data_IF_727462973240
#
_entry.id   IF_727462973240
#
_cell.length_a   1.000
_cell.length_b   1.000
_cell.length_c   1.000
_cell.angle_alpha   90.00
_cell.angle_beta   90.00
_cell.angle_gamma   90.00
#
_symmetry.space_group_name_H-M   'P 1'
#
loop_
_entity.id
_entity.type
_entity.pdbx_description
1 polymer ?
#
# COMPACT_ATOMS: atom_id res chain seq x y z
N UNK A 1 -12.43 22.92 19.90
CA UNK A 1 -12.09 21.59 19.52
C UNK A 1 -12.97 20.49 19.67
N UNK A 2 -13.31 20.54 18.31
CA UNK A 2 -13.80 19.21 18.56
C UNK A 2 -13.61 18.23 19.65
N UNK A 3 -14.78 17.11 20.32
CA UNK A 3 -14.10 16.49 21.00
C UNK A 3 -13.33 15.00 19.96
N UNK A 4 -11.88 14.63 20.53
CA UNK A 4 -11.25 13.56 19.84
C UNK A 4 -12.30 12.21 19.89
N UNK A 5 -13.19 11.70 20.93
CA UNK A 5 -14.12 10.81 20.86
C UNK A 5 -15.30 10.82 19.94
N UNK A 6 -15.59 11.97 19.30
CA UNK A 6 -16.73 12.06 18.49
C UNK A 6 -15.87 11.84 16.82
N UNK A 7 -14.73 12.29 16.41
CA UNK A 7 -13.92 11.86 15.77
C UNK A 7 -13.88 10.17 15.42
N UNK A 8 -13.41 9.73 16.77
CA UNK A 8 -13.35 8.47 16.70
C UNK A 8 -14.63 7.59 16.18
N UNK A 9 -15.17 8.05 16.92
CA UNK A 9 -16.55 7.10 16.71
C UNK A 9 -17.10 7.14 14.90
N UNK A 10 -17.22 8.99 14.97
CA UNK A 10 -17.38 8.55 13.35
C UNK A 10 -16.61 8.14 12.16
N UNK A 11 -15.41 8.05 12.68
CA UNK A 11 -14.21 7.08 11.69
C UNK A 11 -14.49 5.32 11.83
N UNK A 12 -15.07 5.07 13.30
CA UNK A 12 -15.35 3.74 13.43
C UNK A 12 -16.86 3.49 12.46
N UNK A 13 -17.40 4.07 12.31
CA UNK A 13 -18.68 3.98 11.92
C UNK A 13 -18.59 3.97 10.65
N UNK A 14 -18.09 4.93 9.79
CA UNK A 14 -17.48 5.16 8.53
C UNK A 14 -17.00 3.70 7.95
N UNK A 15 -15.86 3.16 8.42
CA UNK A 15 -15.27 2.01 8.29
C UNK A 15 -15.93 1.32 8.45
N UNK A 16 -17.10 0.37 9.28
CA UNK A 16 -18.23 -0.53 9.40
C UNK A 16 -18.66 -0.39 8.12
N UNK A 17 -19.71 0.84 7.81
CA UNK A 17 -20.40 1.15 7.01
C UNK A 17 -19.49 0.75 5.23
N UNK A 18 -18.33 1.41 5.25
CA UNK A 18 -17.50 0.95 3.99
C UNK A 18 -17.06 -0.94 3.91
N UNK A 19 -17.02 -1.03 4.85
CA UNK A 19 -16.30 -2.77 4.58
C UNK A 19 -18.00 -3.68 4.55
N UNK A 20 -19.02 -3.42 5.23
CA UNK A 20 -20.55 -3.93 4.99
C UNK A 20 -20.79 -3.05 3.64
N UNK A 21 -20.62 -2.51 3.18
CA UNK A 21 -20.86 -2.10 1.32
C UNK A 21 -20.57 -3.37 0.45
N UNK A 22 -19.23 -3.35 1.46
CA UNK A 22 -18.41 -4.13 0.09
C UNK A 22 -18.08 -5.89 0.23
N UNK A 23 -18.56 -6.32 1.28
CA UNK A 23 -19.59 -7.81 1.34
C UNK A 23 -20.26 -8.27 1.14
N UNK A 24 -21.73 -7.65 0.64
CA UNK A 24 -22.78 -8.14 -0.04
C UNK A 24 -22.40 -9.06 -1.41
N UNK A 25 -21.75 -9.87 -1.18
CA UNK A 25 -21.45 -11.16 -2.00
C UNK A 25 -21.52 -12.85 -1.40
N UNK A 26 -22.51 -12.81 -2.61
CA UNK A 26 -22.57 -14.35 -2.42
C UNK A 26 -21.40 -15.52 -2.70
N UNK A 27 -20.12 -14.72 -3.06
CA UNK A 27 -18.89 -15.55 -3.05
C UNK A 27 -17.89 -15.47 -1.58
N UNK A 28 -17.52 -16.27 -1.05
CA UNK A 28 -16.28 -15.94 -0.09
C UNK A 28 -15.55 -14.57 -0.71
N UNK A 29 -15.19 -13.85 0.45
CA UNK A 29 -14.34 -12.47 0.38
C UNK A 29 -12.79 -12.85 1.03
N UNK A 30 -12.05 -12.60 0.51
CA UNK A 30 -11.08 -12.37 0.98
C UNK A 30 -10.20 -11.35 1.38
N UNK A 31 -9.09 -11.44 2.20
CA UNK A 31 -8.48 -10.44 2.32
C UNK A 31 -7.17 -10.47 2.62
N UNK A 32 -6.35 -9.21 1.56
CA UNK A 32 -4.82 -9.37 1.85
C UNK A 32 -4.34 -9.05 3.03
N UNK A 33 -4.06 -9.64 3.99
CA UNK A 33 -3.70 -9.55 5.28
C UNK A 33 -1.90 -9.29 5.16
N UNK A 34 -1.02 -8.70 5.43
CA UNK A 34 0.01 -8.45 5.83
C UNK A 34 0.64 -8.25 6.96
N UNK A 35 -0.32 -8.22 8.18
CA UNK A 35 -0.55 -7.92 9.38
C UNK A 35 -0.22 -6.13 9.83
N UNK A 36 -0.09 -5.49 8.76
CA UNK A 36 -0.18 -3.85 9.07
C UNK A 36 -1.81 -3.29 9.85
N UNK A 37 -1.61 -2.19 10.02
CA UNK A 37 -2.57 -1.72 10.82
C UNK A 37 -4.07 -1.77 9.63
N UNK A 38 -4.33 -1.72 8.69
CA UNK A 38 -4.91 -1.15 7.92
C UNK A 38 -5.61 -2.67 7.75
N UNK A 39 -5.09 -3.87 6.85
CA UNK A 39 -4.98 -4.92 6.82
C UNK A 39 -5.85 -5.79 7.74
N UNK A 40 -5.08 -5.87 9.31
CA UNK A 40 -5.48 -5.95 10.74
C UNK A 40 -7.30 -5.53 10.86
N UNK A 41 -7.24 -4.16 10.03
CA UNK A 41 -8.42 -3.65 10.76
C UNK A 41 -9.56 -3.94 10.17
N UNK A 42 -9.18 -4.51 8.73
CA UNK A 42 -10.37 -5.34 7.22
C UNK A 42 -10.32 -5.90 8.40
N UNK A 43 -10.15 -7.41 8.69
CA UNK A 43 -10.09 -8.76 9.23
C UNK A 43 -10.84 -8.56 10.47
N UNK A 44 -10.38 -7.40 11.33
CA UNK A 44 -11.57 -7.45 12.84
C UNK A 44 -12.82 -6.87 12.54
N UNK A 45 -12.73 -6.01 11.69
CA UNK A 45 -14.29 -5.57 11.18
C UNK A 45 -15.14 -6.45 10.57
N UNK A 46 -14.63 -7.12 9.70
CA UNK A 46 -15.33 -8.29 9.27
C UNK A 46 -15.72 -9.81 10.15
N UNK A 47 -15.02 -9.74 11.12
CA UNK A 47 -15.46 -10.98 12.12
C UNK A 47 -16.28 -10.12 13.21
N UNK A 48 -15.90 -8.75 13.31
CA UNK A 48 -17.37 -7.67 14.19
C UNK A 48 -18.30 -7.89 13.14
N UNK A 49 -18.90 -8.06 11.62
CA UNK A 49 -19.72 -7.93 11.14
C UNK A 49 -20.36 -9.78 11.08
N UNK A 50 -20.05 -9.99 11.44
CA UNK A 50 -20.44 -11.71 11.58
C UNK A 50 -20.11 -12.23 10.47
N UNK A 51 -18.63 -12.31 10.21
CA UNK A 51 -18.36 -13.41 9.23
C UNK A 51 -17.61 -14.39 9.72
N UNK A 52 -17.89 -15.23 9.75
CA UNK A 52 -16.79 -16.46 10.23
C UNK A 52 -15.71 -17.45 9.54
N UNK A 53 -16.16 -17.25 8.04
CA UNK A 53 -15.53 -17.65 7.30
C UNK A 53 -13.98 -17.06 6.32
N UNK A 54 -13.41 -16.29 7.08
CA UNK A 54 -12.86 -15.17 6.35
C UNK A 54 -11.36 -15.63 6.03
N UNK A 55 -11.30 -16.09 4.74
CA UNK A 55 -9.96 -16.20 3.76
C UNK A 55 -8.95 -15.10 3.94
N UNK A 56 -7.67 -15.66 4.51
CA UNK A 56 -6.87 -14.45 4.53
C UNK A 56 -5.41 -14.62 3.39
N UNK A 57 -4.87 -13.86 3.31
CA UNK A 57 -3.33 -14.27 2.33
C UNK A 57 -2.76 -13.20 2.59
N UNK A 58 -1.44 -13.90 2.91
CA UNK A 58 0.20 -13.21 3.62
C UNK A 58 0.80 -13.36 2.49
N UNK A 59 2.04 -12.67 2.10
CA UNK A 59 2.92 -12.76 0.89
C UNK A 59 4.23 -12.65 2.07
N UNK A 60 5.20 -13.48 1.39
CA UNK A 60 6.53 -13.14 1.67
C UNK A 60 7.37 -13.46 0.95
N UNK A 61 8.87 -12.28 0.97
CA UNK A 61 9.94 -13.14 -0.06
C UNK A 61 11.04 -13.33 1.04
N UNK A 62 11.43 -14.25 0.08
CA UNK A 62 12.78 -15.11 0.11
C UNK A 62 13.81 -13.97 0.98
N UNK A 63 14.48 -14.45 2.29
CA UNK A 63 15.61 -13.69 2.86
C UNK A 63 16.59 -13.39 1.68
N UNK A 64 16.97 -11.95 1.44
CA UNK A 64 18.12 -11.74 0.57
C UNK A 64 18.79 -10.96 1.37
N UNK A 65 20.78 -10.95 1.52
CA UNK A 65 21.04 -10.07 2.37
C UNK A 65 21.37 -9.99 3.59
N UNK A 66 20.33 -10.93 4.49
CA UNK A 66 20.58 -11.06 5.76
C UNK A 66 19.32 -10.22 6.30
N UNK A 67 18.64 -9.63 5.56
CA UNK A 67 17.10 -9.10 5.71
C UNK A 67 15.69 -10.07 5.53
N UNK A 68 15.64 -10.32 7.10
CA UNK A 68 14.06 -11.51 7.21
C UNK A 68 13.22 -10.73 6.72
N UNK A 69 12.55 -11.27 5.17
CA UNK A 69 11.31 -10.83 4.24
C UNK A 69 10.17 -11.53 5.36
N UNK A 70 10.30 -12.36 6.20
CA UNK A 70 9.62 -12.54 6.89
C UNK A 70 8.30 -12.03 7.30
N UNK A 71 7.15 -11.36 6.69
CA UNK A 71 6.46 -10.64 7.07
C UNK A 71 5.40 -11.08 7.80
N UNK A 72 5.25 -13.00 8.08
CA UNK A 72 4.33 -13.37 8.53
C UNK A 72 4.06 -13.22 10.33
N UNK A 73 4.94 -12.76 10.64
CA UNK A 73 4.79 -13.05 12.28
C UNK A 73 3.80 -12.85 12.16
N UNK A 74 3.15 -11.01 12.04
CA UNK A 74 2.33 -10.16 12.38
C UNK A 74 0.61 -10.60 11.78
N UNK A 75 0.86 -11.01 10.65
CA UNK A 75 0.04 -11.40 9.92
C UNK A 75 -0.39 -12.80 9.84
N UNK A 76 -0.09 -13.76 10.89
CA UNK A 76 -0.01 -15.12 12.16
C UNK A 76 -0.92 -14.76 13.14
N UNK A 77 -0.41 -13.40 13.87
CA UNK A 77 -1.10 -13.05 15.36
C UNK A 77 -2.42 -12.91 14.61
N UNK A 78 -2.81 -11.80 13.87
CA UNK A 78 -4.36 -11.44 13.24
C UNK A 78 -4.78 -13.12 12.78
N UNK A 79 -4.37 -13.44 12.44
CA UNK A 79 -4.91 -14.66 11.67
C UNK A 79 -5.40 -15.97 12.70
N UNK A 80 -4.48 -16.01 13.43
CA UNK A 80 -5.04 -16.79 14.89
C UNK A 80 -6.08 -16.01 15.88
N UNK A 81 -5.97 -14.82 15.92
CA UNK A 81 -6.48 -13.72 17.06
C UNK A 81 -8.12 -14.10 16.32
N UNK A 82 -8.39 -14.14 14.74
CA UNK A 82 -9.73 -14.04 14.33
C UNK A 82 -10.04 -15.54 13.81
N UNK A 83 -8.90 -16.39 13.50
CA UNK A 83 -9.32 -17.28 13.19
C UNK A 83 -9.85 -18.00 12.12
N UNK A 84 -9.43 -17.14 11.27
CA UNK A 84 -8.99 -16.98 9.76
C UNK A 84 -8.72 -18.42 9.40
N UNK A 85 -9.18 -18.61 7.72
CA UNK A 85 -8.40 -19.87 7.00
C UNK A 85 -7.10 -19.18 6.52
N UNK A 86 -5.66 -18.66 7.06
CA UNK A 86 -4.96 -18.00 6.63
C UNK A 86 -4.17 -19.13 5.56
N UNK A 87 -4.00 -18.35 4.21
CA UNK A 87 -2.32 -18.87 3.44
C UNK A 87 -1.93 -17.86 3.02
N UNK A 88 -0.08 -18.49 3.43
CA UNK A 88 1.05 -17.81 3.43
C UNK A 88 1.93 -18.08 1.83
N UNK A 89 2.16 -17.09 1.52
CA UNK A 89 2.88 -17.49 0.20
C UNK A 89 3.98 -16.81 0.23
N UNK A 90 5.66 -17.97 0.00
CA UNK A 90 6.71 -17.30 -0.30
C UNK A 90 6.85 -17.08 -1.86
N UNK A 91 7.07 -15.87 -1.75
CA UNK A 91 7.42 -15.33 -2.99
C UNK A 91 9.60 -15.67 -3.62
N UNK A 92 9.51 -16.81 -3.85
CA UNK A 92 11.15 -16.97 -4.50
C UNK A 92 11.89 -15.82 -5.17
N UNK A 93 13.54 -15.29 -5.13
CA UNK A 93 13.25 -14.02 -5.86
C UNK A 93 13.40 -14.07 -7.65
N UNK A 94 14.11 -15.31 -7.60
CA UNK A 94 13.63 -15.60 -9.17
C UNK A 94 12.69 -15.62 -9.71
N UNK A 95 11.49 -15.72 -8.94
CA UNK A 95 10.09 -15.45 -9.77
C UNK A 95 9.71 -13.86 -9.60
N UNK A 96 10.68 -12.79 -9.03
CA UNK A 96 10.15 -11.52 -9.36
C UNK A 96 11.06 -10.89 -10.79
N UNK A 97 11.75 -11.84 -11.08
CA UNK A 97 12.79 -10.93 -12.36
C UNK A 97 11.78 -11.55 -13.69
N UNK A 98 11.31 -12.84 -13.51
CA UNK A 98 10.36 -13.42 -14.22
C UNK A 98 9.14 -13.03 -15.02
N UNK A 99 8.47 -12.76 -13.80
CA UNK A 99 7.41 -11.68 -13.44
C UNK A 99 7.10 -10.48 -14.17
N UNK A 100 8.13 -9.48 -14.10
CA UNK A 100 8.28 -8.40 -14.25
C UNK A 100 7.46 -7.67 -15.67
N UNK A 101 7.76 -8.61 -16.70
CA UNK A 101 7.13 -8.48 -18.12
C UNK A 101 5.71 -8.44 -18.12
N UNK A 102 5.19 -9.73 -17.29
CA UNK A 102 3.80 -9.98 -17.53
C UNK A 102 3.20 -8.79 -16.69
N UNK A 103 3.50 -8.43 -15.33
CA UNK A 103 3.57 -7.45 -14.57
C UNK A 103 2.61 -6.29 -15.39
N UNK A 104 3.73 -5.87 -16.11
CA UNK A 104 3.97 -4.36 -16.78
C UNK A 104 2.68 -4.86 -17.98
N UNK A 105 2.33 -5.83 -18.35
CA UNK A 105 1.71 -6.52 -19.82
C UNK A 105 0.05 -6.12 -18.95
N UNK A 106 -0.22 -6.57 -17.65
CA UNK A 106 -1.57 -6.33 -16.61
C UNK A 106 -1.91 -4.85 -16.48
N UNK A 107 -1.09 -4.07 -16.23
CA UNK A 107 -1.33 -2.46 -16.17
C UNK A 107 -1.86 -1.88 -17.43
N UNK A 108 -2.36 -0.71 -17.05
CA UNK A 108 -3.39 -0.02 -17.77
C UNK A 108 -2.05 0.77 -18.32
N UNK A 109 -1.26 1.37 -17.30
CA UNK A 109 0.58 2.45 -17.21
C UNK A 109 1.20 1.69 -16.86
N UNK A 110 2.96 1.42 -16.53
CA UNK A 110 3.53 1.27 -15.95
C UNK A 110 3.95 1.81 -14.84
N UNK A 111 3.57 0.81 -14.03
CA UNK A 111 3.59 1.63 -12.32
C UNK A 111 5.12 1.33 -12.05
N UNK A 112 5.95 2.32 -11.27
CA UNK A 112 7.13 2.40 -10.66
C UNK A 112 7.20 1.53 -9.31
N UNK A 113 6.30 0.97 -8.71
CA UNK A 113 6.40 0.73 -7.03
C UNK A 113 6.87 -1.23 -7.43
N UNK A 114 7.78 -1.55 -6.75
CA UNK A 114 8.28 -2.90 -6.33
C UNK A 114 6.90 -3.80 -6.26
N UNK A 115 6.09 -3.21 -5.70
CA UNK A 115 4.72 -3.80 -5.12
C UNK A 115 3.97 -4.31 -6.33
N UNK A 116 4.06 -3.68 -7.42
CA UNK A 116 3.81 -4.18 -8.29
C UNK A 116 3.43 -5.23 -8.81
N UNK A 117 4.81 -5.68 -9.04
CA UNK A 117 4.87 -7.16 -9.77
C UNK A 117 4.73 -8.07 -8.36
N UNK A 118 4.84 -8.12 -7.21
CA UNK A 118 4.67 -8.62 -6.13
C UNK A 118 2.99 -8.84 -5.92
N UNK A 119 1.92 -7.96 -5.96
CA UNK A 119 0.44 -7.85 -6.11
C UNK A 119 -0.07 -8.89 -7.54
N UNK A 120 0.88 -8.81 -8.71
CA UNK A 120 0.37 -9.45 -9.29
C UNK A 120 0.87 -10.79 -9.22
N UNK A 121 1.79 -11.13 -8.98
CA UNK A 121 2.08 -12.86 -8.25
C UNK A 121 0.79 -12.96 -7.13
N UNK A 122 0.37 -12.33 -5.96
CA UNK A 122 -0.54 -12.38 -4.81
C UNK A 122 -1.44 -12.66 -5.88
N UNK A 123 -2.11 -11.76 -7.16
CA UNK A 123 -3.31 -11.70 -7.49
C UNK A 123 -3.84 -13.32 -8.64
N UNK A 124 -2.73 -13.86 -8.93
CA UNK A 124 -2.75 -14.96 -9.51
C UNK A 124 -2.98 -16.07 -8.62
N UNK A 125 -2.20 -16.49 -7.39
CA UNK A 125 -2.53 -17.33 -6.55
C UNK A 125 -3.72 -16.73 -5.33
N UNK A 126 -4.67 -16.12 -5.16
CA UNK A 126 -5.33 -15.30 -4.65
C UNK A 126 -6.69 -15.44 -5.56
N UNK A 127 -6.36 -15.48 -7.05
CA UNK A 127 -7.38 -16.29 -8.11
C UNK A 127 -8.00 -17.48 -8.04
N UNK A 128 -7.22 -18.22 -7.93
CA UNK A 128 -7.08 -19.87 -7.62
C UNK A 128 -8.40 -20.49 -6.54
N UNK A 129 -7.91 -19.59 -5.37
CA UNK A 129 -9.02 -19.78 -4.34
C UNK A 129 -10.24 -18.78 -4.31
N UNK A 130 -10.76 -17.03 -4.40
CA UNK A 130 -11.39 -16.65 -4.13
C UNK A 130 -12.04 -15.10 -5.21
N UNK A 131 -12.57 -14.84 -5.78
CA UNK A 131 -13.13 -14.13 -6.81
C UNK A 131 -12.86 -12.44 -6.24
N UNK A 132 -12.92 -12.42 -5.13
CA UNK A 132 -13.08 -11.00 -4.48
C UNK A 132 -11.80 -10.81 -3.37
N UNK A 133 -11.33 -10.04 -2.98
CA UNK A 133 -10.52 -9.64 -2.01
C UNK A 133 -10.77 -7.67 -1.17
N UNK A 134 -10.63 -7.90 -0.20
CA UNK A 134 -10.55 -6.76 0.35
C UNK A 134 -8.65 -6.42 0.62
N UNK A 135 -8.37 -5.00 0.40
CA UNK A 135 -7.16 -4.63 0.37
C UNK A 135 -6.80 -3.33 1.47
N UNK A 136 -5.98 -3.22 2.37
CA UNK A 136 -6.09 -1.72 2.96
C UNK A 136 -5.66 -0.83 2.32
N UNK A 137 -5.01 -0.77 1.17
CA UNK A 137 -4.62 0.22 0.24
C UNK A 137 -5.42 1.27 0.58
N UNK A 138 -4.59 2.45 0.32
CA UNK A 138 -5.29 4.25 0.75
C UNK A 138 -5.40 4.78 1.85
N UNK A 139 -5.44 3.77 3.06
CA UNK A 139 -5.48 4.31 4.64
C UNK A 139 -4.32 4.86 4.42
N UNK A 140 -2.94 5.05 4.59
CA UNK A 140 -1.95 6.11 4.89
C UNK A 140 -2.27 7.53 4.07
N UNK A 141 -2.93 7.51 2.79
CA UNK A 141 -3.43 8.56 1.59
C UNK A 141 -4.33 9.33 2.93
N UNK A 142 -5.35 8.22 3.07
CA UNK A 142 -6.30 9.16 3.79
C UNK A 142 -5.99 9.82 5.67
N UNK A 143 -5.33 8.91 5.95
CA UNK A 143 -5.18 8.60 7.33
C UNK A 143 -3.63 9.69 7.27
N UNK A 144 -2.95 10.09 6.67
CA UNK A 144 -1.69 10.40 6.66
C UNK A 144 -0.46 9.61 6.91
N UNK A 145 -0.59 8.35 6.93
CA UNK A 145 0.14 7.19 7.73
C UNK A 145 1.39 6.61 7.18
N UNK A 146 2.12 7.30 6.50
CA UNK A 146 3.02 7.41 5.71
C UNK A 146 4.06 8.11 6.89
N UNK A 147 5.73 7.74 7.28
CA UNK A 147 6.18 8.44 7.90
C UNK A 147 6.86 9.71 7.36
N UNK A 148 7.19 9.74 6.65
CA UNK A 148 7.30 10.90 5.63
C UNK A 148 6.55 12.37 6.34
N UNK A 149 5.42 12.17 6.13
CA UNK A 149 3.84 13.10 6.28
C UNK A 149 4.19 14.24 7.77
N UNK A 150 4.83 13.31 8.63
CA UNK A 150 5.51 14.38 10.20
C UNK A 150 6.75 15.41 9.86
N UNK A 151 7.79 14.54 9.06
CA UNK A 151 8.93 15.61 8.26
C UNK A 151 8.40 16.73 7.69
N UNK A 152 7.42 16.35 6.62
CA UNK A 152 7.12 17.64 5.70
C UNK A 152 6.45 18.92 6.87
N UNK A 153 5.39 18.29 7.58
CA UNK A 153 4.17 18.71 8.52
C UNK A 153 5.58 19.95 9.67
N UNK A 154 6.57 18.80 9.45
CA UNK A 154 7.69 20.31 10.72
C UNK A 154 8.29 21.06 10.19
N UNK A 155 8.35 20.98 8.73
CA UNK A 155 9.36 21.84 7.90
C UNK A 155 8.61 23.48 7.64
N UNK A 156 8.71 24.28 7.55
CA UNK A 156 8.93 25.15 7.46
C UNK A 156 8.43 25.99 5.77
N UNK A 157 7.48 26.43 5.50
CA UNK A 157 6.46 26.39 4.85
C UNK A 157 7.04 26.61 2.86
N UNK A 158 8.54 27.63 3.07
CA UNK A 158 9.29 27.79 2.41
C UNK A 158 10.16 26.54 1.76
N UNK A 159 10.22 25.92 2.74
CA UNK A 159 11.33 24.26 2.46
C UNK A 159 10.38 23.24 2.40
N UNK A 160 9.04 23.66 2.63
CA UNK A 160 8.54 21.88 2.46
C UNK A 160 8.28 21.22 0.99
N UNK A 161 8.38 21.73 -0.13
CA UNK A 161 9.05 21.51 -1.14
C UNK A 161 10.33 20.49 -1.38
N UNK A 162 11.11 21.46 -0.76
CA UNK A 162 12.35 20.00 -0.42
C UNK A 162 12.08 19.15 0.48
N UNK A 163 11.67 19.17 1.79
CA UNK A 163 11.53 18.24 2.68
C UNK A 163 10.56 17.06 2.24
N UNK A 164 9.89 17.46 1.39
CA UNK A 164 9.05 16.32 0.51
C UNK A 164 10.16 15.77 -0.70
N UNK A 165 10.68 16.40 -1.15
CA UNK A 165 11.63 15.68 -2.58
C UNK A 165 12.96 15.17 -1.32
N UNK A 166 13.58 15.29 -0.69
CA UNK A 166 14.27 14.73 0.21
C UNK A 166 13.47 13.45 0.65
N UNK A 167 12.44 13.55 1.50
CA UNK A 167 11.86 12.49 2.08
C UNK A 167 11.26 11.59 1.36
N UNK A 168 10.47 11.60 0.03
CA UNK A 168 9.53 10.53 -1.01
C UNK A 168 10.36 10.58 -2.58
N UNK A 169 11.26 11.41 -2.70
CA UNK A 169 12.34 11.15 -4.11
C UNK A 169 13.23 10.03 -3.74
N UNK A 170 13.12 8.69 -4.40
CA UNK A 170 13.94 7.66 -4.47
C UNK A 170 15.09 8.17 -4.82
N UNK A 171 15.36 8.88 -6.36
CA UNK A 171 16.50 9.32 -6.62
C UNK A 171 16.20 10.94 -7.17
N UNK A 172 17.74 11.33 -7.34
CA UNK A 172 18.05 12.82 -7.87
C UNK A 172 17.19 12.57 -9.41
N UNK A 173 17.22 13.87 -9.96
CA UNK A 173 17.20 14.03 -11.45
C UNK A 173 18.15 13.94 -12.61
N UNK A 174 19.58 14.15 -11.72
CA UNK A 174 20.90 13.69 -12.72
C UNK A 174 20.57 11.98 -12.65
N UNK A 175 20.24 11.45 -11.73
CA UNK A 175 20.55 10.07 -11.73
C UNK A 175 19.48 9.24 -12.77
N UNK A 176 18.67 10.02 -12.90
CA UNK A 176 17.73 9.48 -13.65
C UNK A 176 17.80 9.47 -15.13
N UNK A 177 18.67 10.67 -15.16
CA UNK A 177 18.90 11.20 -16.79
C UNK A 177 20.28 10.20 -17.54
N UNK A 178 20.73 10.31 -16.26
CA UNK A 178 21.91 8.70 -16.20
C UNK A 178 21.26 7.18 -16.95
N UNK A 179 20.17 7.17 -16.71
CA UNK A 179 19.66 5.64 -17.04
C UNK A 179 18.71 5.87 -18.21
N UNK A 180 17.95 7.45 -18.39
CA UNK A 180 17.22 7.27 -19.52
C UNK A 180 18.48 7.36 -20.79
N UNK A 181 17.65 6.68 -22.09
CA UNK A 181 18.21 6.90 -23.68
C UNK A 181 18.87 8.35 -23.81
N UNK A 182 19.52 9.01 -24.50
CA UNK A 182 19.75 10.08 -24.98
C UNK A 182 18.72 10.46 -25.63
N UNK A 183 18.42 11.50 -25.39
CA UNK A 183 17.43 12.68 -25.91
C UNK A 183 15.94 12.38 -25.22
N UNK A 184 15.32 11.58 -24.46
CA UNK A 184 14.51 11.37 -23.80
C UNK A 184 14.47 12.52 -22.18
N UNK A 185 15.48 12.32 -22.03
CA UNK A 185 15.31 13.35 -20.32
C UNK A 185 15.46 14.55 -20.71
N UNK A 186 14.53 15.29 -19.53
CA UNK A 186 13.93 16.71 -20.25
C UNK A 186 15.16 17.33 -19.56
N UNK A 187 15.59 18.27 -19.79
CA UNK A 187 17.27 19.31 -19.94
C UNK A 187 16.76 20.16 -18.39
N UNK A 188 16.12 19.90 -17.34
CA UNK A 188 15.46 20.58 -15.92
C UNK A 188 14.85 19.83 -15.31
N UNK A 189 15.07 19.39 -13.69
CA UNK A 189 14.14 18.66 -13.00
C UNK A 189 13.21 19.19 -12.90
N UNK A 190 11.93 18.35 -13.85
CA UNK A 190 10.69 18.52 -13.97
C UNK A 190 10.00 17.71 -12.89
N UNK A 191 10.50 17.15 -12.45
CA UNK A 191 9.99 16.54 -11.02
C UNK A 191 9.91 17.20 -9.46
N UNK A 192 11.35 18.24 -9.52
CA UNK A 192 11.06 18.96 -8.08
C UNK A 192 10.39 20.16 -8.77
N UNK A 193 10.28 20.56 -9.81
CA UNK A 193 9.47 21.51 -10.62
C UNK A 193 8.06 21.72 -10.17
N UNK A 194 7.57 20.45 -10.82
CA UNK A 194 6.28 20.07 -10.47
C UNK A 194 6.06 20.58 -9.10
N UNK A 195 6.47 19.76 -7.76
CA UNK A 195 5.71 19.56 -6.73
C UNK A 195 6.53 20.89 -5.66
N UNK A 196 7.26 21.85 -6.77
CA UNK A 196 7.39 22.84 -6.15
C UNK A 196 5.97 23.94 -6.73
N UNK A 197 5.95 23.65 -7.62
CA UNK A 197 4.70 24.50 -7.93
C UNK A 197 3.46 24.29 -7.26
N UNK A 198 2.97 22.95 -6.82
CA UNK A 198 1.72 22.12 -6.63
C UNK A 198 1.54 23.11 -5.20
N UNK A 199 3.51 22.64 -4.90
CA UNK A 199 2.92 23.13 -3.10
C UNK A 199 3.18 24.93 -2.97
N UNK A 200 3.36 25.75 -4.25
CA UNK A 200 3.37 27.14 -4.17
C UNK A 200 1.60 27.37 -4.61
N UNK A 201 0.89 26.73 -5.16
CA UNK A 201 -0.85 26.88 -5.77
C UNK A 201 -1.51 27.72 -4.30
N UNK A 202 -2.32 28.47 -5.00
CA UNK A 202 -3.29 29.22 -3.77
C UNK A 202 -4.28 28.48 -3.39
N UNK A 203 -4.22 28.23 -1.84
CA UNK A 203 -5.31 27.54 -1.36
C UNK A 203 -4.35 26.04 -0.73
N UNK A 204 -2.95 26.13 -0.93
CA UNK A 204 -2.11 25.18 -0.68
C UNK A 204 -1.83 25.20 0.75
N UNK A 205 -1.66 26.27 1.58
CA UNK A 205 -1.42 26.92 3.09
C UNK A 205 -1.72 26.06 3.89
#
# INVERSE_FOLDING_TARGET
GEDPALWREAIDDALRTAVRRRTVADVPVGVLLSGGLDSSLLVALLAEGGHEDIVTFAMGFEAENGEDGDEFLYSDLVARTFGTDHHQFMIPSARLSSALVPAIGAMSEPMVSHDAVAFHLLSQRVAEDVKVVLCGQGADEVFAGYDWYAQIASAARPDAAGAYADAYFDRPHQDLTAMLRPGVAAGHDVSREFVRAHMSAPGAE
#
